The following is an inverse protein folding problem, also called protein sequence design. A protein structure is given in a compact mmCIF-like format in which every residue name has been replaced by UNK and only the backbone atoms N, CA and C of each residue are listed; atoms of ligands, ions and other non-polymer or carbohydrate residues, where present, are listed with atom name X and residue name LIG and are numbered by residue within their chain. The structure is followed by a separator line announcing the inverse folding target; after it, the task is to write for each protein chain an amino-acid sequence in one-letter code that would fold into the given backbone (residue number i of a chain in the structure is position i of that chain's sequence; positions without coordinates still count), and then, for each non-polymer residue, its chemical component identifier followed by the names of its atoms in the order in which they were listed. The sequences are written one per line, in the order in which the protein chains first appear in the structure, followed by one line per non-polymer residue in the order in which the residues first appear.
data_IF_170850290446
#
_entry.id   IF_170850290446
#
_cell.length_a   1.000
_cell.length_b   1.000
_cell.length_c   1.000
_cell.angle_alpha   90.00
_cell.angle_beta   90.00
_cell.angle_gamma   90.00
#
_symmetry.space_group_name_H-M   'P 1'
#
loop_
_entity.id
_entity.type
_entity.pdbx_description
1 polymer ?
#
# COMPACT_ATOMS: atom_id res chain seq x y z
N UNK A 1 2.11 -10.32 9.13
CA UNK A 1 0.96 -9.83 8.29
C UNK A 1 0.63 -7.98 8.76
N UNK A 2 0.54 -7.93 7.30
CA UNK A 2 0.32 -5.94 7.90
C UNK A 2 -1.12 -5.84 7.45
N UNK A 3 -1.95 -4.75 7.60
CA UNK A 3 -3.28 -3.97 7.57
C UNK A 3 -3.86 -3.26 7.70
N UNK A 4 -4.44 -1.98 7.27
CA UNK A 4 -5.36 -1.31 7.26
C UNK A 4 -6.46 -1.26 8.90
N UNK A 5 -6.67 -0.24 9.45
CA UNK A 5 -7.33 0.49 10.45
C UNK A 5 -7.62 1.57 10.40
N UNK A 6 -8.89 1.87 10.96
CA UNK A 6 -9.64 3.11 10.77
C UNK A 6 -9.34 3.60 12.53
N UNK A 7 -8.12 4.31 12.75
CA UNK A 7 -8.18 5.32 13.95
C UNK A 7 -9.35 5.75 14.59
N UNK A 8 -10.08 5.23 15.47
CA UNK A 8 -10.84 5.61 16.22
C UNK A 8 -10.40 6.51 16.84
N UNK A 9 -10.18 7.85 16.59
CA UNK A 9 -9.59 9.26 17.93
C UNK A 9 -11.15 9.59 18.38
N UNK A 10 -11.42 9.62 19.31
CA UNK A 10 -11.97 10.13 20.31
C UNK A 10 -11.95 11.28 20.34
N UNK A 11 -11.85 12.06 19.31
CA UNK A 11 -11.49 13.47 19.51
C UNK A 11 -12.56 14.09 18.29
N UNK A 12 -13.18 15.57 19.11
CA UNK A 12 -14.29 16.16 18.23
C UNK A 12 -13.84 16.79 17.01
N UNK A 13 -12.88 16.06 16.09
CA UNK A 13 -12.60 16.31 14.33
C UNK A 13 -13.23 14.77 13.89
N UNK A 14 -14.38 15.56 12.82
CA UNK A 14 -15.31 14.47 12.00
C UNK A 14 -14.09 13.80 11.20
N UNK A 15 -13.09 13.53 10.90
CA UNK A 15 -11.95 13.02 9.80
C UNK A 15 -11.55 11.88 10.67
N UNK A 16 -11.44 10.87 9.72
CA UNK A 16 -11.02 9.87 10.09
C UNK A 16 -9.64 9.25 9.24
N UNK A 17 -8.76 9.35 10.16
CA UNK A 17 -7.50 8.55 9.43
C UNK A 17 -7.31 6.96 9.19
N UNK A 18 -6.29 6.43 8.18
CA UNK A 18 -6.34 5.25 7.84
C UNK A 18 -4.74 4.80 8.51
N UNK A 19 -4.51 3.72 9.36
CA UNK A 19 -3.26 3.58 10.04
C UNK A 19 -3.11 2.55 9.45
N UNK A 20 -1.91 2.17 9.46
CA UNK A 20 -1.15 0.67 9.13
C UNK A 20 -0.54 -0.15 10.43
N UNK A 21 -1.04 -0.96 10.43
CA UNK A 21 -0.84 -1.86 11.45
C UNK A 21 -0.14 -3.34 11.04
N UNK A 22 0.81 -4.04 11.98
CA UNK A 22 1.52 -5.17 11.77
C UNK A 22 1.12 -6.27 13.14
N UNK A 23 1.31 -7.56 12.95
CA UNK A 23 1.00 -8.58 14.11
C UNK A 23 2.34 -8.67 14.33
N UNK A 24 2.98 -8.51 15.65
CA UNK A 24 4.49 -8.38 15.80
C UNK A 24 4.84 -10.28 16.24
N UNK A 25 4.26 -11.15 15.88
CA UNK A 25 5.04 -12.42 15.95
C UNK A 25 4.40 -13.47 15.05
N UNK A 26 4.57 -14.25 14.11
CA UNK A 26 4.44 -15.00 13.33
C UNK A 26 3.47 -16.10 13.76
N UNK A 27 2.92 -16.24 14.59
CA UNK A 27 1.90 -17.05 14.80
C UNK A 27 0.66 -16.46 15.64
N UNK A 28 -0.33 -16.73 15.00
CA UNK A 28 -1.87 -15.67 15.31
C UNK A 28 -2.18 -16.52 16.64
N UNK A 29 -1.89 -16.11 17.63
CA UNK A 29 -2.95 -16.54 18.82
C UNK A 29 -3.93 -15.47 19.35
N UNK A 30 -4.68 -15.49 19.99
CA UNK A 30 -5.30 -14.72 21.05
C UNK A 30 -4.52 -13.48 21.81
N UNK A 31 -3.35 -13.84 21.83
CA UNK A 31 -2.05 -12.94 23.02
C UNK A 31 -1.49 -12.10 21.53
N UNK A 32 -1.30 -12.38 20.45
CA UNK A 32 -0.95 -11.53 19.17
C UNK A 32 -0.93 -9.60 19.26
N UNK A 33 0.07 -9.43 19.40
CA UNK A 33 0.09 -7.45 19.90
C UNK A 33 -0.13 -6.72 18.57
N UNK A 34 -0.61 -6.43 18.62
CA UNK A 34 -1.34 -5.40 17.09
C UNK A 34 -0.40 -4.09 17.30
N UNK A 35 0.54 -3.92 16.88
CA UNK A 35 1.58 -2.67 16.59
C UNK A 35 1.30 -1.72 15.35
N UNK A 36 1.02 0.13 15.80
CA UNK A 36 0.77 0.75 14.86
C UNK A 36 2.19 0.67 14.28
N UNK A 37 2.13 0.96 12.82
CA UNK A 37 3.73 1.12 12.00
C UNK A 37 3.99 2.49 12.75
N UNK A 38 5.68 2.73 12.61
CA UNK A 38 6.44 4.56 12.86
C UNK A 38 5.60 5.48 11.82
N UNK A 39 5.58 5.05 10.44
CA UNK A 39 4.87 5.62 9.79
C UNK A 39 3.44 6.62 9.59
N UNK A 40 2.47 5.88 10.51
CA UNK A 40 0.96 6.66 10.64
C UNK A 40 1.66 7.27 11.14
N UNK A 41 0.41 8.45 10.89
CA UNK A 41 0.00 9.92 12.14
C UNK A 41 -1.16 10.73 11.84
N UNK A 42 -1.56 11.38 12.99
CA UNK A 42 -2.80 11.87 13.30
C UNK A 42 -2.99 12.79 12.28
N UNK A 43 -2.56 13.32 10.85
CA UNK A 43 -2.96 14.27 10.55
C UNK A 43 -3.29 14.03 8.75
N UNK A 44 -2.55 12.31 8.49
CA UNK A 44 -2.82 11.81 7.33
C UNK A 44 -2.99 10.06 6.89
N UNK A 45 -3.53 9.93 6.12
CA UNK A 45 -3.99 8.60 5.63
C UNK A 45 -2.24 7.57 6.07
N UNK A 46 -2.58 6.13 6.02
CA UNK A 46 -1.42 4.90 5.15
C UNK A 46 -2.49 3.75 5.40
N UNK A 47 -2.56 3.31 4.18
CA UNK A 47 -3.49 2.56 3.65
C UNK A 47 -2.67 1.19 2.57
N UNK A 48 -3.91 0.38 2.53
CA UNK A 48 -3.10 -0.64 1.41
C UNK A 48 -2.15 -1.28 1.29
N UNK A 49 -1.03 -1.94 2.74
CA UNK A 49 -0.21 -2.60 2.56
C UNK A 49 0.01 -3.33 1.52
N UNK A 50 1.50 -3.42 0.75
CA UNK A 50 1.56 -4.72 0.08
C UNK A 50 3.43 -5.08 0.75
N UNK A 51 4.22 -5.62 0.29
CA UNK A 51 5.36 -6.12 0.54
C UNK A 51 6.16 -6.63 -0.37
N UNK A 52 7.48 -5.84 -1.30
CA UNK A 52 8.13 -6.70 -1.86
C UNK A 52 8.36 -8.36 -1.78
N UNK A 53 8.17 -9.34 -2.66
CA UNK A 53 9.05 -10.55 -2.70
C UNK A 53 10.25 -10.90 -2.28
N UNK A 54 11.16 -9.89 -2.32
CA UNK A 54 12.19 -10.27 -1.29
C UNK A 54 11.93 -9.76 0.65
N UNK A 55 10.72 -9.29 0.59
CA UNK A 55 10.76 -8.74 2.06
C UNK A 55 11.22 -7.87 2.60
N UNK A 56 11.83 -6.90 1.70
CA UNK A 56 12.80 -5.40 1.93
C UNK A 56 11.80 -4.76 2.39
N UNK A 57 10.81 -4.17 1.73
CA UNK A 57 10.29 -2.98 1.69
C UNK A 57 8.81 -3.43 1.56
N UNK A 58 8.02 -2.39 2.68
CA UNK A 58 6.74 -2.17 2.42
C UNK A 58 6.32 -1.41 1.40
N UNK A 59 5.26 -1.48 0.91
CA UNK A 59 4.92 -0.11 0.25
C UNK A 59 3.11 0.44 0.34
N UNK A 60 2.78 1.74 -0.09
CA UNK A 60 1.28 1.81 0.55
C UNK A 60 1.01 2.75 0.22
N UNK A 61 -0.34 3.16 -0.01
CA UNK A 61 -1.06 4.80 -0.42
C UNK A 61 -1.04 5.48 0.81
N UNK A 62 -0.81 6.88 0.71
CA UNK A 62 -1.05 8.07 1.79
C UNK A 62 -0.99 9.06 1.04
N UNK A 63 -2.07 10.08 1.50
CA UNK A 63 -1.83 11.58 1.24
C UNK A 63 -1.38 12.66 2.44
N UNK A 64 -0.21 11.99 2.20
CA UNK A 64 1.04 12.63 3.70
C UNK A 64 1.51 13.87 2.15
N UNK A 65 1.60 14.69 3.03
CA UNK A 65 2.33 16.42 2.83
C UNK A 65 3.56 15.95 1.50
N UNK A 66 3.39 16.70 0.25
CA UNK A 66 4.96 16.82 -0.32
C UNK A 66 4.73 15.47 -0.81
N UNK A 67 3.14 14.62 -1.52
CA UNK A 67 3.33 14.40 -2.61
C UNK A 67 2.48 14.65 -4.11
N UNK A 68 1.84 13.67 -5.24
CA UNK A 68 2.21 15.02 -6.40
C UNK A 68 0.52 15.27 -6.64
N UNK A 69 -0.69 14.26 -6.02
CA UNK A 69 -1.82 14.16 -6.18
C UNK A 69 -3.06 14.12 -4.80
N UNK A 70 -3.92 13.39 -4.45
CA UNK A 70 -4.83 13.20 -3.48
C UNK A 70 -3.65 11.78 -2.75
N UNK A 71 -4.08 10.47 -2.93
CA UNK A 71 -3.18 9.41 -2.79
C UNK A 71 -2.02 8.90 -3.47
N UNK A 72 -1.20 9.35 -3.14
CA UNK A 72 0.27 8.61 -3.80
C UNK A 72 0.86 7.62 -3.28
N UNK A 73 1.38 6.80 -4.16
CA UNK A 73 2.20 5.34 -3.62
C UNK A 73 3.40 5.78 -2.83
N UNK A 74 4.09 5.23 -1.96
CA UNK A 74 5.31 5.37 -1.33
C UNK A 74 5.64 3.94 -1.07
N UNK A 75 6.97 3.70 -0.04
CA UNK A 75 7.66 2.77 0.23
C UNK A 75 8.23 3.30 1.57
N UNK A 76 8.55 2.33 2.22
CA UNK A 76 9.81 2.22 3.40
C UNK A 76 10.29 0.73 2.93
N UNK A 77 11.64 1.06 3.05
CA UNK A 77 12.50 -0.33 3.46
C UNK A 77 12.99 -0.62 4.88
N UNK A 78 12.43 -2.15 5.15
CA UNK A 78 12.93 -2.20 6.43
C UNK A 78 13.78 -2.80 6.81
N UNK A 79 14.29 -2.25 7.45
CA UNK A 79 16.02 -2.03 8.04
C UNK A 79 16.11 -3.23 9.41
N UNK A 80 15.21 -4.12 9.25
CA UNK A 80 15.76 -5.13 10.27
C UNK A 80 14.41 -5.19 11.15
N UNK A 81 15.00 -5.57 12.71
CA UNK A 81 14.06 -5.38 13.93
C UNK A 81 14.16 -5.01 14.88
N UNK A 82 12.90 -4.08 15.50
CA UNK A 82 13.63 -3.24 16.91
C UNK A 82 12.56 -3.64 17.77
N UNK A 83 13.22 -3.54 19.35
CA UNK A 83 12.59 -3.74 20.30
C UNK A 83 11.52 -2.43 20.20
N UNK A 84 10.45 -2.15 20.76
CA UNK A 84 9.07 -1.53 21.09
C UNK A 84 8.23 -2.25 22.17
N UNK A 85 8.28 -1.48 23.23
CA UNK A 85 7.25 -1.09 24.39
C UNK A 85 6.06 -1.59 24.03
N UNK A 86 5.00 -1.78 23.98
CA UNK A 86 3.61 -2.62 23.57
C UNK A 86 2.71 -2.96 24.45
N UNK A 87 1.95 -1.79 25.36
CA UNK A 87 1.06 -2.73 26.32
C UNK A 87 1.79 -2.99 27.40
N UNK A 88 2.90 -2.24 27.80
CA UNK A 88 3.63 -3.26 29.07
C UNK A 88 5.01 -3.91 28.41
N UNK A 89 4.48 -4.65 27.29
CA UNK A 89 5.47 -6.18 27.09
C UNK A 89 6.69 -5.41 26.20
N UNK A 90 8.09 -5.91 25.66
CA UNK A 90 8.52 -5.75 24.74
C UNK A 90 8.44 -6.43 23.98
N UNK A 91 7.82 -5.88 22.45
CA UNK A 91 7.99 -6.58 21.00
C UNK A 91 8.85 -6.18 20.39
N UNK A 92 9.10 -7.13 19.43
CA UNK A 92 10.08 -7.22 18.44
C UNK A 92 8.89 -6.78 17.20
N UNK A 93 9.37 -5.87 16.34
CA UNK A 93 8.61 -4.74 15.10
C UNK A 93 10.06 -4.85 14.10
N UNK A 94 9.23 -4.61 12.68
CA UNK A 94 10.18 -4.19 12.10
C UNK A 94 10.46 -2.70 11.91
N UNK A 95 11.88 -2.32 11.50
CA UNK A 95 12.06 -0.77 11.59
C UNK A 95 12.22 -0.21 10.27
N UNK A 96 11.52 0.66 10.04
CA UNK A 96 11.24 1.13 8.63
C UNK A 96 12.32 2.43 8.58
N UNK A 97 12.37 3.07 7.17
CA UNK A 97 13.37 3.75 6.89
C UNK A 97 12.02 4.98 6.82
N UNK A 98 12.63 5.92 6.63
CA UNK A 98 11.08 7.37 6.09
C UNK A 98 10.56 6.87 4.89
N UNK A 99 9.72 7.00 4.99
CA UNK A 99 8.93 7.22 3.72
C UNK A 99 9.34 7.74 2.31
N UNK A 100 9.85 7.09 0.88
CA UNK A 100 9.81 7.85 -0.17
C UNK A 100 9.02 7.35 -1.41
N UNK A 101 8.59 8.58 -1.95
CA UNK A 101 7.09 8.62 -3.08
C UNK A 101 8.29 7.99 -4.00
N UNK A 102 6.91 7.49 -4.85
CA UNK A 102 7.04 6.32 -6.28
C UNK A 102 7.61 7.09 -7.57
N UNK A 103 7.48 8.86 -7.02
CA UNK A 103 7.68 9.64 -8.23
C UNK A 103 6.70 9.72 -9.35
N UNK A 104 6.61 10.85 -9.86
CA UNK A 104 5.60 11.15 -10.86
C UNK A 104 5.19 10.81 -12.08
N UNK A 105 6.48 9.32 -12.59
CA UNK A 105 6.02 8.16 -13.32
C UNK A 105 4.74 7.47 -13.02
N UNK A 106 4.67 7.21 -11.59
CA UNK A 106 3.50 5.95 -11.22
C UNK A 106 2.57 7.31 -10.56
N UNK A 107 2.69 7.88 -9.83
CA UNK A 107 1.87 9.05 -9.12
C UNK A 107 1.34 10.46 -9.74
N UNK A 108 -0.02 10.37 -9.66
CA UNK A 108 -0.47 11.51 -10.67
C UNK A 108 -1.06 12.73 -9.62
N UNK A 109 -2.05 13.88 -10.17
CA UNK A 109 -2.65 14.41 -9.68
C UNK A 109 -4.05 14.11 -8.86
N UNK A 110 -3.99 12.41 -9.45
CA UNK A 110 -4.97 11.97 -8.59
C UNK A 110 -5.31 10.97 -7.37
N UNK A 111 -5.48 9.76 -7.54
CA UNK A 111 -5.61 8.90 -6.24
C UNK A 111 -4.46 8.11 -7.10
N UNK A 112 -3.86 7.16 -6.65
CA UNK A 112 -2.32 5.72 -6.80
C UNK A 112 -3.31 5.19 -5.34
N UNK A 113 -3.69 4.04 -5.34
CA UNK A 113 -4.05 2.71 -4.18
C UNK A 113 -3.92 1.21 -4.29
N UNK A 114 -4.35 0.41 -3.22
CA UNK A 114 -3.92 -0.95 -3.32
C UNK A 114 -2.53 -1.02 -4.38
N UNK A 115 -1.93 -0.58 -3.68
CA UNK A 115 -0.64 -1.42 -4.75
C UNK A 115 -0.40 -3.09 -4.44
N UNK A 116 0.08 -3.93 -5.40
CA UNK A 116 0.47 -5.49 -5.33
C UNK A 116 1.63 -5.75 -6.24
N UNK A 117 2.52 -6.08 -5.73
CA UNK A 117 3.94 -7.20 -6.64
C UNK A 117 3.69 -8.14 -6.80
N UNK A 118 3.98 -8.59 -7.64
CA UNK A 118 3.26 -10.16 -8.78
C UNK A 118 4.79 -10.50 -8.73
N UNK A 119 5.57 -9.75 -8.81
CA UNK A 119 6.95 -10.50 -8.72
C UNK A 119 7.90 -8.74 -8.59
N UNK A 120 9.45 -9.33 -8.26
CA UNK A 120 9.74 -7.51 -8.06
C UNK A 120 9.96 -6.68 -8.89
N UNK A 121 9.18 -7.46 -10.19
CA UNK A 121 9.68 -6.40 -11.92
C UNK A 121 8.00 -5.86 -12.11
N UNK A 122 7.36 -6.94 -11.13
CA UNK A 122 6.22 -5.78 -11.44
C UNK A 122 5.08 -5.68 -10.73
N UNK A 123 4.47 -4.56 -10.96
CA UNK A 123 3.63 -3.75 -9.98
C UNK A 123 2.12 -3.24 -10.26
N UNK A 124 1.29 -3.96 -9.23
CA UNK A 124 0.03 -3.49 -9.96
C UNK A 124 -0.38 -2.30 -8.98
N UNK A 125 -1.42 -1.41 -8.99
CA UNK A 125 -2.06 -0.46 -8.65
C UNK A 125 -3.44 -0.16 -9.35
N UNK A 126 -4.05 0.53 -8.53
CA UNK A 126 -5.64 1.17 -9.20
C UNK A 126 -5.22 2.89 -8.99
N UNK A 127 -5.42 3.49 -10.36
CA UNK A 127 -5.42 5.31 -10.19
C UNK A 127 -7.09 6.04 -10.98
N UNK A 128 -7.19 6.76 -10.64
CA UNK A 128 -8.10 7.85 -10.94
C UNK A 128 -7.57 8.36 -11.41
N UNK A 129 -6.51 8.94 -11.94
CA UNK A 129 -5.44 10.11 -12.57
C UNK A 129 -4.74 9.73 -13.77
N UNK A 130 -5.12 8.36 -14.34
CA UNK A 130 -4.84 8.15 -15.88
C UNK A 130 -6.05 8.20 -16.65
N UNK A 131 -5.63 7.82 -17.93
CA UNK A 131 -6.75 7.80 -18.77
C UNK A 131 -7.50 6.33 -18.76
N UNK A 132 -8.51 6.18 -18.19
CA UNK A 132 -8.86 5.14 -18.26
C UNK A 132 -10.45 4.38 -18.64
N UNK A 133 -11.03 3.37 -17.62
CA UNK A 133 -12.28 2.83 -18.79
C UNK A 133 -13.72 3.95 -17.74
N UNK A 134 -13.23 3.83 -16.61
CA UNK A 134 -14.01 4.03 -15.54
C UNK A 134 -13.36 5.22 -14.20
N UNK A 135 -13.49 5.20 -12.86
CA UNK A 135 -13.04 5.85 -12.03
C UNK A 135 -11.47 5.56 -11.51
N UNK A 136 -11.68 4.19 -10.92
CA UNK A 136 -9.85 3.94 -10.30
C UNK A 136 -10.35 2.40 -11.15
N UNK A 137 -9.16 2.85 -12.14
CA UNK A 137 -9.08 1.49 -12.60
C UNK A 137 -7.41 0.50 -12.04
N UNK A 138 -7.40 -0.75 -12.67
CA UNK A 138 -5.68 -1.15 -12.34
C UNK A 138 -4.88 -0.85 -13.84
N UNK A 139 -3.93 -0.77 -13.03
CA UNK A 139 -2.44 -0.24 -13.52
C UNK A 139 -1.64 -1.08 -13.28
N UNK A 140 -0.91 -1.75 -14.88
CA UNK A 140 0.24 -2.79 -14.50
C UNK A 140 1.84 -1.94 -14.70
N UNK A 141 2.13 -1.82 -14.06
CA UNK A 141 4.16 -1.08 -14.50
C UNK A 141 5.01 -2.65 -14.62
N UNK A 142 5.83 -2.44 -15.42
CA UNK A 142 6.69 -2.70 -16.30
C UNK A 142 8.34 -2.62 -15.78
N UNK A 143 8.95 -3.13 -15.55
CA UNK A 143 10.64 -2.87 -15.09
C UNK A 143 10.36 -1.82 -13.73
N UNK A 144 9.59 -2.43 -13.11
CA UNK A 144 9.96 -1.35 -11.88
C UNK A 144 11.13 -1.15 -11.34
N UNK A 145 11.98 -2.29 -11.29
CA UNK A 145 12.86 -1.78 -10.89
C UNK A 145 14.53 -1.26 -11.21
N UNK A 146 13.69 -0.63 -12.94
CA UNK A 146 14.66 0.29 -13.98
C UNK A 146 13.32 0.63 -14.42
N UNK A 147 13.49 2.24 -13.92
CA UNK A 147 12.71 3.08 -13.99
C UNK A 147 13.23 3.88 -15.01
N UNK A 148 14.42 3.69 -15.82
CA UNK A 148 14.79 4.04 -17.54
C UNK A 148 14.37 3.35 -18.32
N UNK A 149 13.22 2.30 -18.04
CA UNK A 149 12.45 1.61 -19.37
C UNK A 149 11.13 1.18 -18.07
N UNK A 150 11.14 1.71 -17.65
CA UNK A 150 9.60 1.45 -16.99
C UNK A 150 8.59 2.18 -17.93
N UNK A 151 7.53 1.00 -17.92
CA UNK A 151 6.43 1.27 -18.92
C UNK A 151 5.04 0.89 -18.28
N UNK A 152 3.68 1.73 -17.89
CA UNK A 152 3.04 1.66 -17.82
C UNK A 152 1.40 1.47 -18.44
N UNK A 153 0.85 0.12 -18.28
CA UNK A 153 -0.07 -0.25 -19.01
C UNK A 153 -1.78 0.07 -18.50
N UNK A 154 -2.47 0.55 -18.68
CA UNK A 154 -3.78 -0.25 -18.05
C UNK A 154 -3.68 -1.55 -18.93
N UNK A 155 -4.62 -2.20 -17.50
CA UNK A 155 -4.76 -3.73 -17.83
C UNK A 155 -6.06 -3.73 -18.61
N UNK A 156 -6.96 -2.85 -18.77
CA UNK A 156 -8.00 -2.95 -19.71
C UNK A 156 -9.08 -4.00 -19.37
N UNK A 157 -10.37 -4.15 -20.17
CA UNK A 157 -11.17 -5.69 -20.58
C UNK A 157 -10.29 -7.05 -20.33
N UNK A 158 -10.99 -7.60 -19.99
CA UNK A 158 -12.26 -8.33 -19.05
C UNK A 158 -11.85 -7.03 -17.54
N UNK A 159 -10.45 -6.43 -16.64
CA UNK A 159 -10.38 -6.76 -15.40
C UNK A 159 -10.57 -4.93 -14.96
N UNK A 160 -11.10 -3.86 -15.82
CA UNK A 160 -11.53 -3.11 -15.94
C UNK A 160 -12.61 -3.04 -16.51
N UNK A 161 -13.52 -1.91 -16.22
CA UNK A 161 -14.61 -1.32 -16.28
C UNK A 161 -15.45 0.23 -16.73
N UNK A 162 -16.60 0.50 -16.62
CA UNK A 162 -16.92 1.63 -16.46
C UNK A 162 -17.05 2.20 -15.05
N UNK A 163 -16.75 1.24 -14.27
CA UNK A 163 -16.63 1.69 -12.73
C UNK A 163 -15.38 1.36 -12.48
N UNK A 164 -15.59 1.55 -10.70
CA UNK A 164 -14.55 1.81 -10.50
C UNK A 164 -14.11 0.34 -9.95
N UNK A 165 -12.67 0.01 -10.57
CA UNK A 165 -12.04 -1.66 -9.86
C UNK A 165 -10.30 -1.27 -9.55
N UNK A 166 -10.54 -2.08 -8.61
CA UNK A 166 -9.03 -2.06 -7.54
C UNK A 166 -8.85 -3.18 -6.95
N UNK A 167 -8.15 -3.00 -5.53
CA UNK A 167 -7.45 -4.49 -5.62
C UNK A 167 -7.15 -5.93 -5.51
N UNK A 168 -6.65 -5.44 -6.62
CA UNK A 168 -6.18 -6.15 -7.73
C UNK A 168 -5.29 -7.67 -6.95
N UNK A 169 -5.51 -9.01 -7.41
CA UNK A 169 -4.43 -9.76 -6.95
C UNK A 169 -4.21 -10.67 -8.19
N UNK A 170 -3.31 -11.14 -7.85
CA UNK A 170 -3.33 -12.71 -9.21
C UNK A 170 -2.04 -13.33 -8.47
N UNK A 171 -2.08 -14.91 -8.47
CA UNK A 171 -1.10 -15.84 -7.95
C UNK A 171 -0.10 -15.82 -8.75
N UNK A 172 1.11 -16.06 -8.22
CA UNK A 172 2.66 -16.22 -9.09
C UNK A 172 2.38 -16.94 -9.88
N UNK A 173 1.86 -18.02 -9.81
CA UNK A 173 1.63 -19.22 -10.72
C UNK A 173 0.24 -18.95 -11.86
N UNK A 174 -0.04 -17.49 -11.84
CA UNK A 174 -0.96 -17.37 -12.89
C UNK A 174 -2.75 -17.83 -13.12
N UNK A 175 -2.91 -18.60 -11.96
CA UNK A 175 -3.76 -19.47 -12.20
C UNK A 175 -5.62 -19.39 -11.58
N UNK A 176 -5.04 -18.33 -10.63
CA UNK A 176 -6.39 -17.72 -9.85
C UNK A 176 -5.42 -16.14 -9.46
N UNK A 177 -7.01 -15.22 -9.65
CA UNK A 177 -6.37 -14.09 -9.18
C UNK A 177 -8.29 -13.46 -8.60
N UNK A 178 -7.71 -12.25 -7.96
CA UNK A 178 -9.02 -11.56 -7.56
C UNK A 178 -8.87 -10.07 -7.59
N UNK A 179 -10.25 -9.46 -7.77
CA UNK A 179 -10.22 -7.99 -7.86
C UNK A 179 -11.42 -7.67 -7.35
N UNK A 180 -11.79 -6.35 -7.24
CA UNK A 180 -12.68 -5.63 -6.38
C UNK A 180 -13.22 -4.94 -7.13
N UNK A 181 -14.61 -4.72 -7.73
CA UNK A 181 -15.39 -3.82 -8.98
C UNK A 181 -16.62 -3.51 -8.06
N UNK A 182 -17.00 -2.40 -7.92
CA UNK A 182 -18.13 -1.53 -7.67
C UNK A 182 -19.58 -2.10 -9.11
#
# INVERSE_FOLDING_TARGET
IYFTRSNNIEANDDVLYLSLYSVATGVIDEQDSIVPLSINNDHYSVMHPTISNDGKRIFFSSDMPGGYGGLDLYYCEILGLQEKKVKGNLEKINKLSDPINLGNKINTEGNEVFPYFMNDNILFYSSDGRIGLGGLDIFMVHNYLDTSILEIDNVGKPFNSPKDDFSFFISQDIKFGFLSSN
#
